data_IF_576732467934
#
_entry.id   IF_576732467934
#
_cell.length_a   1.000
_cell.length_b   1.000
_cell.length_c   1.000
_cell.angle_alpha   90.00
_cell.angle_beta   90.00
_cell.angle_gamma   90.00
#
_symmetry.space_group_name_H-M   'P 1'
#
loop_
_entity.id
_entity.type
_entity.pdbx_description
1 polymer ?
#
# COMPACT_ATOMS: atom_id res chain seq x y z
N UNK A 1 -12.80 17.14 -1.07
CA UNK A 1 -14.01 16.93 -1.47
C UNK A 1 -15.24 17.80 -1.72
N UNK A 2 -16.01 18.11 -2.72
CA UNK A 2 -16.95 19.09 -2.80
C UNK A 2 -18.01 19.18 -1.50
N UNK A 3 -18.64 20.22 -0.47
CA UNK A 3 -19.10 20.13 0.21
C UNK A 3 -18.80 20.58 1.71
N UNK A 4 -17.34 20.37 1.43
CA UNK A 4 -16.28 20.22 2.90
C UNK A 4 -15.90 21.62 2.92
N UNK A 5 -15.90 22.24 4.33
CA UNK A 5 -15.34 23.41 4.69
C UNK A 5 -14.36 23.84 3.65
N UNK A 6 -13.02 22.91 3.78
CA UNK A 6 -11.85 23.50 2.78
C UNK A 6 -12.01 23.60 1.37
N UNK A 7 -13.32 22.90 1.00
CA UNK A 7 -13.85 23.11 -0.61
C UNK A 7 -14.00 24.35 -0.83
N UNK A 8 -15.42 24.81 -0.26
CA UNK A 8 -15.93 26.11 -0.13
C UNK A 8 -14.36 27.33 0.19
N UNK A 9 -13.52 27.17 1.12
CA UNK A 9 -12.42 28.10 1.19
C UNK A 9 -11.66 28.48 0.09
N UNK A 10 -11.18 27.04 -1.18
CA UNK A 10 -10.55 26.80 -1.55
C UNK A 10 -11.32 27.25 -3.14
N UNK A 11 -12.27 27.32 -3.15
CA UNK A 11 -13.50 28.05 -4.21
C UNK A 11 -13.32 28.99 -4.06
N UNK A 12 -13.31 30.15 -3.01
CA UNK A 12 -13.72 31.48 -2.82
C UNK A 12 -12.33 32.18 -2.97
N UNK A 13 -11.05 31.47 -2.74
CA UNK A 13 -9.94 31.49 -2.89
C UNK A 13 -9.34 31.52 -4.59
N UNK A 14 -10.44 31.28 -5.23
CA UNK A 14 -10.27 31.00 -6.74
C UNK A 14 -9.16 30.14 -7.34
N UNK A 15 -9.04 28.65 -5.87
CA UNK A 15 -7.55 27.65 -5.87
C UNK A 15 -8.65 26.44 -6.73
N UNK A 16 -9.70 26.45 -6.88
CA UNK A 16 -10.36 24.80 -7.82
C UNK A 16 -9.92 24.81 -8.66
N UNK A 17 -8.93 23.90 -9.81
CA UNK A 17 -8.66 23.69 -11.09
C UNK A 17 -9.99 23.37 -12.25
N UNK A 18 -10.54 22.36 -11.72
CA UNK A 18 -11.99 21.61 -12.00
C UNK A 18 -13.06 21.25 -11.02
N UNK A 19 -14.02 21.01 -11.40
CA UNK A 19 -15.31 20.37 -11.09
C UNK A 19 -15.62 18.89 -11.45
N UNK A 20 -15.26 18.31 -12.44
CA UNK A 20 -15.18 17.17 -12.94
C UNK A 20 -15.34 16.38 -11.19
N UNK A 21 -16.67 15.66 -11.04
CA UNK A 21 -16.79 14.71 -10.01
C UNK A 21 -16.04 13.20 -10.25
N UNK A 22 -15.84 13.01 -11.93
CA UNK A 22 -15.02 11.62 -11.76
C UNK A 22 -13.93 12.19 -11.41
N UNK A 23 -12.98 13.06 -10.97
CA UNK A 23 -11.56 13.55 -10.83
C UNK A 23 -11.25 13.07 -9.21
N UNK A 24 -12.88 13.22 -8.32
CA UNK A 24 -12.08 13.31 -6.84
C UNK A 24 -12.36 12.49 -6.72
N UNK A 25 -10.90 11.35 -7.26
CA UNK A 25 -10.60 10.23 -7.17
C UNK A 25 -9.45 9.80 -5.61
N UNK A 26 -9.11 11.23 -5.14
CA UNK A 26 -8.32 11.07 -4.00
C UNK A 26 -6.87 10.99 -4.58
N UNK A 27 -6.31 11.11 -6.07
CA UNK A 27 -5.11 10.90 -6.44
C UNK A 27 -4.71 12.14 -7.48
N UNK A 28 -6.36 12.99 -8.20
CA UNK A 28 -5.79 13.57 -9.31
C UNK A 28 -5.94 15.09 -8.06
N UNK A 29 -5.23 16.04 -8.67
CA UNK A 29 -4.68 17.04 -8.26
C UNK A 29 -5.60 17.96 -8.98
N UNK A 30 -7.20 18.27 -8.06
CA UNK A 30 -7.69 19.48 -8.41
C UNK A 30 -8.10 20.64 -7.68
N UNK A 31 -7.11 21.31 -7.39
CA UNK A 31 -6.91 22.32 -6.91
C UNK A 31 -5.32 22.96 -7.00
N UNK A 32 -5.37 24.30 -6.55
CA UNK A 32 -3.69 24.94 -6.72
C UNK A 32 -3.57 25.33 -5.18
N UNK A 33 -2.21 24.14 -4.87
CA UNK A 33 -1.93 24.88 -3.82
C UNK A 33 -1.00 25.47 -3.29
N UNK A 34 -0.23 26.10 -2.07
CA UNK A 34 -0.57 27.57 -1.74
C UNK A 34 0.57 27.77 -1.91
N UNK A 35 1.78 27.08 -1.61
CA UNK A 35 3.36 27.26 -1.74
C UNK A 35 3.82 26.25 -2.20
N UNK A 36 3.13 25.54 -3.51
CA UNK A 36 3.60 24.88 -4.81
C UNK A 36 2.79 24.40 -6.11
N UNK A 37 3.09 23.81 -6.89
CA UNK A 37 2.48 23.98 -8.23
C UNK A 37 1.44 22.38 -8.12
N UNK A 38 0.65 22.44 -8.65
CA UNK A 38 -0.11 21.25 -8.35
C UNK A 38 0.86 19.71 -9.52
N UNK A 39 1.03 19.91 -10.06
CA UNK A 39 2.19 19.12 -10.67
C UNK A 39 3.19 18.71 -9.07
N UNK A 40 4.12 19.93 -8.42
CA UNK A 40 5.02 19.60 -7.11
C UNK A 40 4.13 18.80 -6.42
N UNK A 41 2.77 18.89 -6.15
CA UNK A 41 2.65 18.43 -5.27
C UNK A 41 2.05 16.62 -5.58
N UNK A 42 1.80 16.55 -6.77
CA UNK A 42 1.27 15.44 -7.35
C UNK A 42 2.65 14.19 -7.95
N UNK A 43 4.11 15.03 -7.64
CA UNK A 43 5.15 14.21 -7.54
C UNK A 43 5.21 14.41 -6.85
N UNK A 44 5.28 14.90 -5.09
CA UNK A 44 5.51 14.93 -3.99
C UNK A 44 4.56 13.54 -3.44
N UNK A 45 3.23 13.61 -3.81
CA UNK A 45 2.51 12.62 -3.66
C UNK A 45 2.62 10.84 -4.23
N UNK A 46 3.18 11.12 -5.09
CA UNK A 46 3.81 9.59 -5.96
C UNK A 46 5.09 8.91 -5.10
N UNK A 47 6.14 10.22 -4.52
CA UNK A 47 7.40 10.22 -3.98
C UNK A 47 6.96 9.30 -2.52
N UNK A 48 5.89 9.60 -1.99
CA UNK A 48 5.59 9.18 -0.20
C UNK A 48 4.74 7.57 -0.58
N UNK A 49 4.03 7.75 -1.48
CA UNK A 49 3.34 6.49 -1.82
C UNK A 49 4.47 5.28 -1.69
N UNK A 50 4.80 5.77 -3.00
CA UNK A 50 6.64 4.81 -3.41
C UNK A 50 7.36 4.15 -1.85
N UNK A 51 7.43 5.39 -1.14
CA UNK A 51 8.33 5.30 -0.38
C UNK A 51 7.73 4.40 1.15
N UNK A 52 6.56 4.81 1.28
CA UNK A 52 5.84 4.36 2.18
C UNK A 52 5.26 2.51 1.79
N UNK A 53 5.07 2.11 0.22
CA UNK A 53 4.78 1.26 0.05
C UNK A 53 5.88 0.20 -1.12
N UNK A 54 7.42 1.04 -0.19
CA UNK A 54 8.80 -0.05 -0.96
C UNK A 54 8.65 -1.56 -0.39
N UNK A 55 9.09 -2.31 -0.61
CA UNK A 55 9.25 -3.42 -0.13
C UNK A 55 10.08 -3.51 1.14
N UNK A 56 11.05 -2.74 1.52
CA UNK A 56 12.04 -2.66 2.20
C UNK A 56 10.84 -2.22 3.45
N UNK A 57 9.72 -1.21 3.38
CA UNK A 57 9.24 -0.32 4.35
C UNK A 57 8.20 -1.19 4.68
N UNK A 58 7.41 -2.37 3.85
CA UNK A 58 6.68 -2.95 3.94
C UNK A 58 7.16 -4.18 4.88
N UNK A 59 8.57 -5.05 4.33
CA UNK A 59 8.92 -5.65 5.09
C UNK A 59 9.14 -5.38 6.82
N UNK A 60 9.41 -4.26 7.02
CA UNK A 60 10.06 -3.47 8.21
C UNK A 60 8.33 -3.50 8.94
N UNK A 61 7.20 -3.10 8.05
CA UNK A 61 5.88 -2.95 8.82
C UNK A 61 5.81 -4.62 9.22
N UNK A 62 6.01 -5.34 8.64
CA UNK A 62 5.18 -6.99 8.91
C UNK A 62 6.07 -7.00 9.82
N UNK A 63 7.16 -7.18 10.42
CA UNK A 63 7.94 -7.58 10.96
C UNK A 63 7.87 -7.18 12.28
N UNK A 64 6.92 -5.84 12.38
CA UNK A 64 7.10 -5.26 13.32
C UNK A 64 5.54 -6.04 14.18
N UNK A 65 4.31 -6.31 12.70
CA UNK A 65 3.00 -6.79 13.52
C UNK A 65 3.38 -8.14 13.68
N UNK A 66 4.57 -8.90 13.49
CA UNK A 66 5.20 -10.68 14.21
C UNK A 66 5.76 -10.13 15.19
N UNK A 67 6.19 -9.00 15.14
CA UNK A 67 6.94 -8.82 16.94
C UNK A 67 5.76 -8.93 17.96
N UNK A 68 4.97 -8.05 17.50
CA UNK A 68 3.97 -7.61 18.91
C UNK A 68 2.78 -8.35 18.22
N UNK A 69 2.92 -9.58 18.00
CA UNK A 69 1.94 -10.84 17.29
C UNK A 69 0.15 -10.13 17.45
N UNK A 70 0.56 -8.81 16.36
CA UNK A 70 -0.73 -7.86 15.47
C UNK A 70 -2.06 -8.86 15.78
N UNK A 71 -2.10 -9.98 15.13
CA UNK A 71 -3.07 -10.80 14.52
C UNK A 71 -3.39 -11.69 15.54
N UNK A 72 -3.04 -12.05 16.75
CA UNK A 72 -3.45 -13.03 17.58
C UNK A 72 -4.66 -13.21 17.58
N UNK A 73 -5.39 -12.40 17.99
CA UNK A 73 -6.85 -12.76 17.76
C UNK A 73 -7.78 -13.04 17.08
N UNK A 74 -7.21 -12.50 15.73
CA UNK A 74 -7.76 -13.32 14.38
C UNK A 74 -7.46 -14.57 13.97
N UNK A 75 -5.92 -14.90 14.53
CA UNK A 75 -5.30 -16.24 13.98
C UNK A 75 -5.98 -17.34 15.29
N UNK A 76 -6.02 -16.39 16.29
CA UNK A 76 -7.15 -17.75 17.11
C UNK A 76 -8.70 -18.34 16.92
N UNK A 77 -9.35 -17.07 16.20
CA UNK A 77 -10.73 -17.24 15.90
C UNK A 77 -10.49 -18.09 14.15
N UNK A 78 -9.83 -17.69 13.81
CA UNK A 78 -9.66 -18.41 11.98
C UNK A 78 -8.46 -18.27 11.95
N UNK A 79 -8.12 -19.46 12.36
CA UNK A 79 -6.48 -19.88 11.52
C UNK A 79 -6.26 -20.53 10.01
N UNK A 80 -5.25 -19.69 9.93
CA UNK A 80 -5.28 -20.13 8.16
C UNK A 80 -4.23 -21.43 7.80
N UNK A 81 -5.26 -22.63 7.88
CA UNK A 81 -4.96 -23.92 7.39
C UNK A 81 -3.98 -24.47 7.35
N UNK A 82 -2.99 -24.92 7.01
CA UNK A 82 -1.66 -25.65 6.66
C UNK A 82 -1.61 -25.45 5.11
N UNK A 83 -2.65 -26.10 4.30
CA UNK A 83 -2.95 -26.19 2.73
C UNK A 83 -2.87 -24.98 1.98
N UNK A 84 -3.59 -23.54 2.46
CA UNK A 84 -3.23 -22.61 2.13
C UNK A 84 -1.99 -21.80 2.42
N UNK A 85 -1.52 -22.07 3.50
CA UNK A 85 -0.32 -21.43 3.49
C UNK A 85 0.71 -22.08 2.63
N UNK A 86 0.48 -23.31 2.50
CA UNK A 86 1.33 -24.32 1.70
C UNK A 86 1.38 -23.68 -0.14
N UNK A 87 -0.20 -23.35 -0.78
CA UNK A 87 -0.45 -22.84 -1.90
C UNK A 87 0.00 -21.37 -1.92
N UNK A 88 0.33 -20.70 -0.74
CA UNK A 88 0.41 -19.45 -1.05
C UNK A 88 2.15 -19.44 -0.86
N UNK A 89 2.78 -20.19 -0.24
CA UNK A 89 3.72 -20.10 -0.73
C UNK A 89 4.58 -20.64 -1.71
N UNK A 90 3.71 -21.65 -2.50
CA UNK A 90 4.41 -22.26 -3.60
C UNK A 90 3.93 -20.90 -4.98
N UNK A 91 2.56 -20.06 -4.69
CA UNK A 91 2.65 -18.59 -5.35
C UNK A 91 3.33 -17.94 -5.19
N UNK A 92 3.68 -17.71 -3.92
CA UNK A 92 4.91 -16.86 -4.08
C UNK A 92 6.35 -16.87 -4.45
N UNK A 93 6.72 -18.06 -4.46
CA UNK A 93 8.32 -19.05 -5.07
C UNK A 93 7.68 -18.21 -6.39
N UNK A 94 6.62 -18.89 -7.25
CA UNK A 94 6.23 -18.72 -9.04
C UNK A 94 6.38 -17.79 -9.10
N UNK A 95 6.82 -16.47 -8.27
CA UNK A 95 7.04 -15.04 -8.54
C UNK A 95 8.52 -14.83 -8.73
N UNK A 96 9.26 -15.86 -8.23
CA UNK A 96 10.96 -15.46 -7.96
C UNK A 96 11.26 -15.56 -9.16
N UNK A 97 10.89 -16.07 -10.35
CA UNK A 97 10.97 -16.19 -11.81
C UNK A 97 11.00 -15.07 -12.62
N UNK A 98 10.06 -14.37 -12.21
CA UNK A 98 9.49 -12.79 -12.58
C UNK A 98 11.12 -11.71 -12.18
N UNK A 99 11.64 -10.88 -13.41
CA UNK A 99 12.92 -10.29 -13.25
C UNK A 99 12.47 -9.22 -12.17
N UNK A 100 13.25 -9.01 -11.49
CA UNK A 100 12.97 -7.59 -10.45
C UNK A 100 13.83 -7.81 -8.94
N UNK A 101 14.56 -7.34 -8.75
CA UNK A 101 15.57 -7.44 -8.14
C UNK A 101 15.34 -6.88 -6.63
N UNK A 102 14.60 -5.85 -6.83
CA UNK A 102 14.15 -5.70 -5.05
C UNK A 102 12.54 -6.51 -4.82
N UNK A 103 11.73 -7.17 -5.81
CA UNK A 103 10.54 -8.13 -5.25
C UNK A 103 11.37 -9.57 -5.24
N UNK A 104 12.39 -9.94 -5.57
CA UNK A 104 12.95 -11.31 -5.18
C UNK A 104 13.30 -11.39 -3.64
N UNK A 105 13.92 -10.70 -3.83
CA UNK A 105 14.71 -10.35 -2.35
C UNK A 105 13.56 -10.31 -1.06
N UNK A 106 12.31 -9.53 -1.29
CA UNK A 106 11.25 -9.26 -0.47
C UNK A 106 10.83 -10.55 -0.76
N UNK A 107 10.60 -11.57 -1.43
CA UNK A 107 10.32 -12.96 -1.60
C UNK A 107 11.00 -13.77 -0.72
N UNK A 108 12.24 -13.74 -0.84
CA UNK A 108 13.45 -14.60 -0.16
C UNK A 108 13.03 -14.32 1.29
N UNK A 109 12.67 -13.25 2.13
CA UNK A 109 12.64 -13.09 3.00
C UNK A 109 11.20 -13.49 3.62
N UNK A 110 10.22 -13.31 3.15
CA UNK A 110 8.74 -13.53 3.45
C UNK A 110 8.65 -15.31 3.50
N UNK A 111 8.95 -16.33 2.52
CA UNK A 111 8.69 -17.17 2.36
C UNK A 111 9.19 -18.10 4.04
N UNK A 112 10.07 -18.02 4.80
CA UNK A 112 10.49 -18.60 5.84
C UNK A 112 9.15 -18.10 6.96
N UNK A 113 9.10 -17.20 6.79
CA UNK A 113 7.61 -16.60 7.63
C UNK A 113 6.65 -16.77 7.38
N UNK A 114 6.15 -17.44 6.05
CA UNK A 114 4.54 -17.62 5.75
C UNK A 114 4.31 -19.18 6.65
N UNK A 115 5.05 -19.99 7.51
CA UNK A 115 4.68 -20.82 7.88
C UNK A 115 4.15 -20.35 9.54
N UNK A 116 4.83 -19.50 9.94
CA UNK A 116 4.46 -18.85 11.12
C UNK A 116 2.81 -18.76 11.53
N UNK A 117 2.38 -19.17 12.76
CA UNK A 117 0.91 -19.11 13.05
C UNK A 117 1.01 -17.30 13.27
N UNK A 118 1.95 -16.47 13.82
CA UNK A 118 1.77 -15.34 13.93
C UNK A 118 1.57 -14.38 12.57
N UNK A 119 1.66 -15.28 11.50
CA UNK A 119 1.86 -14.51 9.98
C UNK A 119 0.35 -14.44 9.62
N UNK A 120 -0.50 -13.56 9.53
CA UNK A 120 -1.31 -13.80 8.10
C UNK A 120 -1.36 -13.21 6.91
N UNK A 121 -1.57 -14.31 6.23
CA UNK A 121 -1.12 -14.43 4.50
C UNK A 121 -1.98 -12.93 3.98
N UNK A 122 -3.34 -12.42 4.52
CA UNK A 122 -3.64 -11.71 3.71
C UNK A 122 -3.22 -10.07 4.24
N UNK A 123 -2.41 -9.84 4.92
CA UNK A 123 -1.96 -8.52 5.04
C UNK A 123 -0.88 -8.97 4.10
N UNK A 124 -0.15 -9.75 4.07
CA UNK A 124 1.08 -9.87 2.57
C UNK A 124 0.12 -9.20 1.49
N UNK A 125 -0.83 -10.15 1.16
CA UNK A 125 -1.06 -10.05 -0.29
C UNK A 125 -1.89 -8.09 -0.04
N UNK A 126 -2.31 -8.01 0.76
CA UNK A 126 -2.89 -6.17 0.80
C UNK A 126 -1.71 -5.33 0.32
N UNK A 127 -0.46 -5.27 0.95
CA UNK A 127 0.46 -4.76 1.08
C UNK A 127 1.29 -5.36 0.23
N UNK A 128 1.52 -5.98 -0.57
CA UNK A 128 1.52 -6.11 -1.69
C UNK A 128 0.89 -5.72 -3.21
N UNK A 129 -0.20 -5.51 -3.01
CA UNK A 129 -1.31 -5.03 -3.89
C UNK A 129 -0.76 -3.30 -3.81
N UNK A 130 -0.58 -3.13 -2.70
CA UNK A 130 -0.42 -1.44 -2.52
C UNK A 130 0.83 -1.09 -3.03
N UNK A 131 1.68 -1.87 -3.08
CA UNK A 131 3.26 -1.65 -4.10
C UNK A 131 2.96 -1.90 -5.67
N UNK A 132 2.08 -2.55 -5.61
CA UNK A 132 1.35 -2.41 -7.48
C UNK A 132 1.27 -1.38 -7.33
N UNK A 133 -0.05 -0.91 -6.69
CA UNK A 133 -0.59 1.02 -7.05
C UNK A 133 0.21 1.79 -6.74
N UNK A 134 1.04 1.38 -5.52
CA UNK A 134 2.22 2.74 -5.73
C UNK A 134 3.28 2.97 -7.19
N UNK A 135 3.31 1.67 -7.60
CA UNK A 135 4.07 1.67 -8.97
C UNK A 135 3.15 2.19 -10.20
N UNK A 136 2.02 1.92 -10.07
CA UNK A 136 0.84 2.18 -11.26
C UNK A 136 0.83 3.74 -11.25
N UNK A 137 1.34 4.41 -10.28
CA UNK A 137 1.06 5.89 -10.09
C UNK A 137 1.95 6.67 -11.04
#
# INVERSE_FOLDING_TARGET
FPGTKLYRRLEEEGRILHRNWNDYDSQTVVFRPAGMTPEELFDGFRKVVREVYSFESIYRKLDRFWQIDFWRHSNEIDPIKFRYRLLFAARLASLLLTPGNGRSKFIMKLLPRVFDKKVRISTIVTLMAYNNFAYSI
#
